data_IF_012414443495
#
_entry.id   IF_012414443495
#
_cell.length_a   1.000
_cell.length_b   1.000
_cell.length_c   1.000
_cell.angle_alpha   90.00
_cell.angle_beta   90.00
_cell.angle_gamma   90.00
#
_symmetry.space_group_name_H-M   'P 1'
#
loop_
_entity.id
_entity.type
_entity.pdbx_description
1 polymer ?
#
# COMPACT_ATOMS: atom_id res chain seq x y z
N UNK A 1 12.93 4.18 -6.26
CA UNK A 1 13.21 3.96 -4.61
C UNK A 1 13.25 2.71 -4.61
N UNK A 2 13.52 2.12 -5.44
CA UNK A 2 14.13 0.55 -5.04
C UNK A 2 15.47 0.36 -5.40
N UNK A 3 16.29 1.27 -6.41
CA UNK A 3 17.78 0.97 -7.08
C UNK A 3 18.75 0.75 -5.77
N UNK A 4 18.45 1.34 -4.22
CA UNK A 4 19.46 1.16 -3.22
C UNK A 4 19.50 0.00 -1.94
N UNK A 5 18.54 -1.00 -2.46
CA UNK A 5 18.48 -2.25 -1.97
C UNK A 5 19.62 -3.27 -1.90
N UNK A 6 20.40 -2.78 -2.55
CA UNK A 6 21.82 -3.81 -3.21
C UNK A 6 22.78 -3.58 -1.81
N UNK A 7 22.36 -3.68 -0.69
CA UNK A 7 23.66 -4.30 0.65
C UNK A 7 23.29 -5.52 0.96
N UNK A 8 24.74 -6.33 1.15
CA UNK A 8 24.78 -8.00 1.90
C UNK A 8 23.62 -8.55 2.32
N UNK A 9 22.19 -7.94 2.59
CA UNK A 9 21.24 -7.88 3.96
C UNK A 9 20.02 -8.47 3.62
N UNK A 10 19.76 -8.78 2.06
CA UNK A 10 18.92 -9.65 1.70
C UNK A 10 18.49 -10.90 1.85
N UNK A 11 17.62 -11.54 3.06
CA UNK A 11 17.81 -12.66 3.24
C UNK A 11 18.35 -13.74 1.56
N UNK A 12 18.73 -14.53 1.86
CA UNK A 12 19.39 -15.56 1.26
C UNK A 12 18.38 -16.00 -0.11
N UNK A 13 17.02 -16.03 0.80
CA UNK A 13 15.97 -16.44 -0.10
C UNK A 13 14.73 -15.72 -0.74
N UNK A 14 15.18 -13.98 -1.38
CA UNK A 14 14.66 -13.42 -2.29
C UNK A 14 15.20 -13.51 -3.49
N UNK A 15 14.01 -14.42 -3.94
CA UNK A 15 14.26 -14.83 -5.42
C UNK A 15 13.64 -13.61 -6.56
N UNK A 16 14.05 -13.37 -7.61
CA UNK A 16 13.64 -12.64 -8.93
C UNK A 16 12.55 -12.44 -9.02
N UNK A 17 11.11 -13.75 -8.80
CA UNK A 17 9.74 -13.91 -8.64
C UNK A 17 9.66 -13.30 -7.39
N UNK A 18 9.96 -13.16 -6.71
CA UNK A 18 10.03 -12.40 -5.19
C UNK A 18 9.82 -11.06 -5.66
N UNK A 19 10.75 -10.56 -5.82
CA UNK A 19 10.98 -9.01 -6.35
C UNK A 19 10.02 -8.28 -7.35
N UNK A 20 9.82 -9.24 -8.35
CA UNK A 20 8.53 -9.05 -9.20
C UNK A 20 7.31 -9.14 -9.02
N UNK A 21 6.96 -9.43 -7.83
CA UNK A 21 6.16 -9.66 -6.99
C UNK A 21 6.14 -8.21 -5.87
N UNK A 22 7.07 -7.74 -5.74
CA UNK A 22 7.34 -6.52 -4.67
C UNK A 22 7.06 -5.45 -5.68
N UNK A 23 7.14 -5.56 -6.65
CA UNK A 23 7.24 -4.63 -8.11
C UNK A 23 6.23 -4.39 -8.27
N UNK A 24 5.19 -5.48 -8.22
CA UNK A 24 3.61 -5.68 -8.56
C UNK A 24 3.04 -5.09 -7.85
N UNK A 25 3.13 -5.13 -6.37
CA UNK A 25 2.75 -4.49 -4.88
C UNK A 25 2.76 -2.73 -5.15
N UNK A 26 4.35 -2.62 -5.43
CA UNK A 26 4.65 -1.36 -5.67
C UNK A 26 3.47 -0.33 -6.96
N UNK A 27 3.74 -1.06 -7.70
CA UNK A 27 3.70 -0.25 -9.40
C UNK A 27 1.57 -0.88 -9.14
N UNK A 28 0.88 -1.45 -8.16
CA UNK A 28 -0.56 -1.40 -8.25
C UNK A 28 -0.59 -0.09 -7.18
N UNK A 29 -1.93 0.62 -6.93
CA UNK A 29 -2.95 1.62 -6.63
C UNK A 29 -1.95 2.16 -5.02
N UNK A 30 -1.01 2.08 -4.43
CA UNK A 30 -0.60 2.73 -3.29
C UNK A 30 0.51 4.02 -3.71
N UNK A 31 1.44 3.33 -5.13
CA UNK A 31 2.50 4.37 -5.18
C UNK A 31 2.68 4.60 -7.23
N UNK A 32 1.10 4.80 -7.23
CA UNK A 32 1.20 5.18 -9.10
C UNK A 32 1.73 6.44 -8.87
N UNK A 33 2.05 6.57 -10.37
CA UNK A 33 2.79 8.15 -10.82
C UNK A 33 1.99 9.28 -10.59
N UNK A 34 2.48 10.10 -10.17
CA UNK A 34 1.45 11.32 -9.93
C UNK A 34 0.52 12.01 -10.82
N UNK A 35 0.74 11.66 -12.11
CA UNK A 35 -0.49 12.10 -13.38
C UNK A 35 -1.19 11.23 -13.44
N UNK A 36 -0.90 9.96 -13.32
CA UNK A 36 -2.14 8.37 -12.62
C UNK A 36 -2.88 9.34 -11.28
N UNK A 37 -2.53 8.96 -10.44
CA UNK A 37 -3.31 10.04 -9.30
C UNK A 37 -3.88 10.76 -9.98
N UNK A 38 -3.25 11.96 -10.55
CA UNK A 38 -3.91 13.52 -10.75
C UNK A 38 -5.47 12.50 -12.00
N UNK A 39 -4.89 12.01 -13.07
CA UNK A 39 -5.94 11.70 -14.40
C UNK A 39 -7.43 10.60 -13.64
N UNK A 40 -6.70 9.97 -12.39
CA UNK A 40 -7.52 9.20 -11.61
C UNK A 40 -8.62 10.03 -11.08
N UNK A 41 -8.17 11.00 -10.28
CA UNK A 41 -8.78 11.56 -9.48
C UNK A 41 -10.02 12.90 -10.41
N UNK A 42 -9.42 13.20 -10.90
CA UNK A 42 -10.19 13.46 -12.60
C UNK A 42 -11.36 12.91 -12.69
N UNK A 43 -11.69 11.90 -12.86
CA UNK A 43 -12.72 10.91 -13.75
C UNK A 43 -13.21 10.57 -12.40
N UNK A 44 -13.13 10.77 -10.77
CA UNK A 44 -14.02 10.11 -9.94
C UNK A 44 -15.54 11.04 -10.11
N UNK A 45 -16.55 10.54 -10.11
CA UNK A 45 -17.79 10.86 -10.08
C UNK A 45 -18.78 11.31 -8.90
N UNK A 46 -18.11 10.53 -7.85
CA UNK A 46 -18.76 10.51 -6.33
C UNK A 46 -17.95 10.81 -5.48
N UNK A 47 -18.72 11.24 -4.19
CA UNK A 47 -17.60 10.41 -3.03
C UNK A 47 -17.49 9.36 -2.85
N UNK A 48 -18.88 8.47 -2.70
CA UNK A 48 -19.12 7.10 -2.85
C UNK A 48 -18.01 6.16 -4.10
N UNK A 49 -17.57 6.46 -4.93
CA UNK A 49 -16.11 6.39 -5.97
C UNK A 49 -14.61 6.44 -4.95
N UNK A 50 -14.79 7.75 -4.87
CA UNK A 50 -13.24 8.10 -4.34
C UNK A 50 -13.46 7.39 -2.72
N UNK A 51 -14.16 7.14 -2.10
CA UNK A 51 -13.61 6.79 -1.08
C UNK A 51 -13.44 5.05 -0.99
N UNK A 52 -14.02 4.43 -2.55
CA UNK A 52 -13.94 3.06 -3.14
C UNK A 52 -12.94 2.93 -3.12
N UNK A 53 -11.22 3.88 -4.00
CA UNK A 53 -10.81 4.14 -4.30
C UNK A 53 -9.88 4.10 -2.92
N UNK A 54 -9.71 4.96 -2.01
CA UNK A 54 -9.45 5.25 -0.89
C UNK A 54 -9.32 3.68 -0.02
N UNK A 55 -9.99 3.08 -0.04
CA UNK A 55 -10.29 1.43 0.51
C UNK A 55 -9.57 0.14 -0.16
N UNK A 56 -9.26 0.62 -1.71
CA UNK A 56 -8.72 0.03 -2.10
C UNK A 56 -7.02 0.31 -1.69
N UNK A 57 -6.50 1.82 -1.67
CA UNK A 57 -5.13 2.25 -1.75
C UNK A 57 -4.78 1.96 -0.42
N UNK A 58 -5.82 1.66 0.86
CA UNK A 58 -5.50 1.07 2.27
C UNK A 58 -5.18 -0.48 2.40
N UNK A 59 -6.07 -1.46 1.34
CA UNK A 59 -5.42 -2.41 1.33
C UNK A 59 -4.29 -2.66 0.80
N UNK A 60 -4.20 -2.23 -0.50
CA UNK A 60 -2.44 -2.39 -1.09
C UNK A 60 -1.61 -2.17 0.13
N UNK A 61 -1.65 -0.80 0.16
CA UNK A 61 -0.82 -0.47 1.50
C UNK A 61 -0.28 -1.45 2.75
N UNK A 62 -1.72 -2.00 2.89
CA UNK A 62 -1.53 -3.28 4.01
C UNK A 62 -0.73 -4.66 3.67
N UNK A 63 -1.18 -4.69 2.45
CA UNK A 63 -0.51 -6.15 1.62
C UNK A 63 0.90 -6.02 1.70
N UNK A 64 1.27 -4.54 1.03
CA UNK A 64 2.57 -4.40 0.73
C UNK A 64 3.54 -3.81 2.24
N UNK A 65 3.52 -3.51 3.02
CA UNK A 65 4.07 -3.46 4.49
C UNK A 65 4.02 -4.20 5.23
N UNK A 66 2.82 -5.59 5.30
CA UNK A 66 2.77 -6.71 5.61
C UNK A 66 3.85 -7.66 4.94
N UNK A 67 4.62 -7.61 3.35
CA UNK A 67 5.39 -8.29 3.14
C UNK A 67 7.19 -7.42 3.02
N UNK A 68 6.88 -6.30 3.01
CA UNK A 68 8.19 -5.57 3.28
C UNK A 68 9.12 -5.88 4.92
N UNK A 69 7.75 -5.82 6.03
CA UNK A 69 8.10 -6.29 6.78
C UNK A 69 8.68 -7.79 7.58
N UNK A 70 8.39 -8.48 6.60
CA UNK A 70 9.48 -9.51 6.72
C UNK A 70 10.26 -9.61 6.18
N UNK A 71 10.93 -8.88 5.20
CA UNK A 71 12.41 -8.77 4.54
C UNK A 71 13.08 -8.04 5.19
N UNK A 72 12.63 -6.99 5.96
CA UNK A 72 13.48 -5.89 7.09
C UNK A 72 14.17 -6.68 8.37
N UNK A 73 14.93 -5.72 8.96
CA UNK A 73 15.98 -6.29 10.24
C UNK A 73 14.53 -6.02 11.27
N UNK A 74 15.07 -6.57 12.49
CA UNK A 74 13.72 -6.07 14.05
C UNK A 74 13.85 -4.77 13.83
N UNK A 75 14.91 -3.66 14.21
CA UNK A 75 14.84 -2.72 14.48
C UNK A 75 13.35 -1.99 13.48
N UNK A 76 13.26 -2.15 12.38
CA UNK A 76 13.04 -1.67 11.33
C UNK A 76 11.25 -1.81 11.19
N UNK A 77 10.97 -3.23 11.78
CA UNK A 77 9.66 -3.89 12.02
C UNK A 77 8.60 -3.11 12.97
N UNK A 78 9.21 -2.52 13.82
CA UNK A 78 8.44 -1.39 14.79
C UNK A 78 8.01 -0.75 13.83
N UNK A 79 8.33 0.32 13.06
CA UNK A 79 8.08 1.27 12.19
C UNK A 79 6.91 0.63 11.56
N UNK A 80 7.18 -0.32 10.52
CA UNK A 80 6.68 -0.72 9.72
C UNK A 80 5.14 -1.56 10.46
N UNK A 81 5.05 -2.27 11.68
CA UNK A 81 3.76 -2.07 12.44
C UNK A 81 3.09 -1.11 12.42
N UNK A 82 3.61 -0.09 13.05
CA UNK A 82 3.08 1.03 13.41
C UNK A 82 2.06 2.00 12.11
N UNK A 83 2.74 1.47 10.77
CA UNK A 83 1.76 1.61 9.50
C UNK A 83 0.98 1.10 9.13
N UNK A 84 0.99 -0.39 9.10
CA UNK A 84 0.51 -1.16 9.12
C UNK A 84 -1.20 -0.69 10.34
N UNK A 85 -1.13 -0.47 11.49
CA UNK A 85 -1.76 -0.31 12.43
C UNK A 85 -2.45 1.05 11.85
N UNK A 86 -2.16 2.40 11.39
CA UNK A 86 -2.99 3.15 10.64
C UNK A 86 -3.13 3.08 9.72
N UNK A 87 -3.35 2.51 8.59
CA UNK A 87 -3.58 1.99 7.25
C UNK A 87 -5.05 1.17 7.72
N UNK A 88 -4.94 0.28 8.55
CA UNK A 88 -5.82 -0.78 9.45
C UNK A 88 -7.08 0.44 9.62
N UNK A 89 -6.86 1.18 10.22
CA UNK A 89 -7.36 2.55 11.02
C UNK A 89 -8.24 3.13 9.50
N UNK A 90 -7.45 3.59 8.98
CA UNK A 90 -8.18 4.51 8.01
C UNK A 90 -8.80 3.66 6.92
N UNK A 91 -8.72 2.65 7.15
CA UNK A 91 -9.86 1.18 6.33
C UNK A 91 -10.81 1.15 7.19
N UNK A 92 -10.56 1.04 7.95
CA UNK A 92 -12.04 1.19 8.79
C UNK A 92 -13.26 2.15 8.76
N UNK A 93 -12.23 3.66 8.59
CA UNK A 93 -12.91 5.02 8.57
C UNK A 93 -13.26 5.28 7.35
N UNK A 94 -13.14 4.54 6.27
CA UNK A 94 -13.32 5.08 5.16
C UNK A 94 -14.58 3.83 4.67
N UNK A 95 -14.66 2.74 5.28
CA UNK A 95 -16.09 1.81 5.23
C UNK A 95 -16.88 2.61 6.06
N UNK A 96 -17.02 2.97 7.18
CA UNK A 96 -17.72 3.67 7.71
C UNK A 96 -18.52 4.92 7.41
N UNK A 97 -17.51 5.75 6.62
CA UNK A 97 -17.78 6.80 5.75
C UNK A 97 -18.79 5.94 4.67
N UNK A 98 -18.46 5.19 4.18
CA UNK A 98 -18.73 4.46 3.09
C UNK A 98 -19.87 3.90 3.27
N UNK A 99 -20.35 3.28 4.45
CA UNK A 99 -21.95 3.05 4.85
C UNK A 99 -22.81 4.14 5.46
N UNK A 100 -21.82 5.43 5.60
CA UNK A 100 -23.17 6.40 6.07
C UNK A 100 -23.77 7.06 4.60
N UNK A 101 -22.92 7.08 3.49
CA UNK A 101 -23.61 7.62 2.10
C UNK A 101 -24.26 6.83 1.66
N UNK A 102 -24.91 5.43 1.91
CA UNK A 102 -25.89 4.57 1.18
C UNK A 102 -26.50 4.58 2.09
N UNK A 103 -26.78 5.81 3.06
CA UNK A 103 -28.05 5.26 4.01
C UNK A 103 -28.98 6.54 3.96
#
# INVERSE_FOLDING_TARGET
MLGSLKGDHLPEEVTDEYQDYLKALVDSSVFTDDQVARDTALKVSSDAEAIQIGIGTEKDSILFYSELRGLVRRPDRDTLDRIISEEKSHLRQLRDMKSDLAR
#
